data_IF_226065772411
#
_entry.id   IF_226065772411
#
_cell.length_a   1.000
_cell.length_b   1.000
_cell.length_c   1.000
_cell.angle_alpha   90.00
_cell.angle_beta   90.00
_cell.angle_gamma   90.00
#
_symmetry.space_group_name_H-M   'P 1'
#
loop_
_entity.id
_entity.type
_entity.pdbx_description
1 polymer ?
#
# COMPACT_ATOMS: atom_id res chain seq x y z
N UNK A 1 -11.32 -0.48 7.49
CA UNK A 1 -10.24 -0.74 7.07
C UNK A 1 -10.03 0.37 5.90
N UNK A 2 -9.00 0.17 5.57
CA UNK A 2 -8.29 1.27 3.86
C UNK A 2 -7.13 0.23 3.48
N UNK A 3 -7.39 0.81 1.98
CA UNK A 3 -6.10 -0.04 1.33
C UNK A 3 -5.14 1.07 0.48
N UNK A 4 -4.01 0.69 1.10
CA UNK A 4 -2.80 2.02 0.48
C UNK A 4 -1.99 1.48 0.15
N UNK A 5 -1.04 1.79 -1.25
CA UNK A 5 -0.73 2.04 -2.44
C UNK A 5 0.84 1.69 -1.79
N UNK A 6 1.05 1.13 -0.85
CA UNK A 6 2.65 0.87 -0.37
C UNK A 6 2.63 0.31 1.11
N UNK A 7 3.84 -0.64 0.98
CA UNK A 7 3.94 -1.96 1.25
C UNK A 7 4.71 -1.30 2.75
N UNK A 8 3.28 -1.49 3.70
CA UNK A 8 3.72 -1.38 4.99
C UNK A 8 4.54 -1.75 5.98
N UNK A 9 5.62 -1.16 6.69
CA UNK A 9 5.33 0.13 7.40
C UNK A 9 6.22 1.00 6.14
N UNK A 10 6.94 1.01 5.27
CA UNK A 10 6.90 1.69 4.50
C UNK A 10 6.41 2.06 3.45
N UNK A 11 6.98 3.58 2.78
CA UNK A 11 5.62 4.34 2.15
C UNK A 11 4.52 4.62 2.11
N UNK A 12 4.60 5.28 4.08
CA UNK A 12 3.56 5.67 4.35
C UNK A 12 2.88 7.28 3.89
N UNK A 13 1.74 7.21 3.91
CA UNK A 13 1.47 8.90 3.55
C UNK A 13 0.76 9.23 1.95
N UNK A 14 1.38 9.21 1.73
CA UNK A 14 0.95 10.07 0.21
C UNK A 14 2.03 9.90 -0.77
N UNK A 15 1.56 10.46 -2.30
CA UNK A 15 2.31 10.38 -3.70
C UNK A 15 3.50 9.28 -3.38
N UNK A 16 3.08 7.62 -3.17
CA UNK A 16 3.96 6.89 -2.79
C UNK A 16 4.35 5.97 -4.02
N UNK A 17 3.75 6.28 -5.11
CA UNK A 17 3.94 5.72 -6.63
C UNK A 17 4.95 6.94 -6.90
N UNK A 18 5.13 7.56 -6.98
CA UNK A 18 5.76 9.46 -7.28
C UNK A 18 7.37 8.32 -6.47
N UNK A 19 7.02 8.40 -5.24
CA UNK A 19 8.28 8.06 -4.32
C UNK A 19 9.14 6.73 -4.99
N UNK A 20 8.03 5.95 -5.24
CA UNK A 20 8.58 4.61 -5.66
C UNK A 20 9.66 4.23 -7.26
N UNK A 21 8.78 5.28 -7.71
CA UNK A 21 9.51 5.34 -8.98
C UNK A 21 10.87 6.44 -8.61
N UNK A 22 11.03 7.26 -8.61
CA UNK A 22 11.78 8.49 -7.92
C UNK A 22 13.16 7.32 -6.96
N UNK A 23 12.72 6.59 -6.26
CA UNK A 23 13.63 5.52 -5.69
C UNK A 23 13.95 4.63 -6.50
N UNK A 24 14.26 4.63 -7.82
CA UNK A 24 14.37 3.49 -8.59
C UNK A 24 13.63 1.94 -8.04
N UNK A 25 12.73 1.73 -7.46
CA UNK A 25 12.22 0.69 -6.50
C UNK A 25 11.96 -0.60 -7.39
N UNK A 26 12.38 -1.70 -7.25
CA UNK A 26 11.89 -2.57 -8.33
C UNK A 26 10.73 -3.54 -8.20
N UNK A 27 10.00 -3.41 -6.76
CA UNK A 27 8.78 -3.69 -6.48
C UNK A 27 8.18 -2.63 -5.58
N UNK A 28 6.89 -2.36 -5.76
CA UNK A 28 6.12 -1.72 -4.50
C UNK A 28 5.05 -2.82 -3.74
N UNK A 29 4.42 -2.55 -2.69
CA UNK A 29 3.01 -3.52 -2.01
C UNK A 29 2.12 -2.17 -2.19
N UNK A 30 1.16 -3.08 -1.72
CA UNK A 30 -0.17 -2.52 -1.82
C UNK A 30 -0.70 -3.36 0.10
N UNK A 31 -1.36 -2.83 0.69
CA UNK A 31 -1.57 -3.01 1.85
C UNK A 31 -3.06 -2.69 2.16
N UNK A 32 -3.57 -3.63 2.48
CA UNK A 32 -5.25 -3.15 3.68
C UNK A 32 -4.94 -3.33 5.03
N UNK A 33 -5.59 -2.20 5.53
CA UNK A 33 -5.20 -1.96 7.07
C UNK A 33 -6.26 -1.67 7.43
N UNK A 34 -5.98 -1.70 9.33
CA UNK A 34 -6.66 -0.95 10.40
C UNK A 34 -6.49 0.19 10.37
N UNK A 35 -7.71 1.31 10.53
CA UNK A 35 -7.23 2.74 10.80
C UNK A 35 -7.57 2.86 11.92
N UNK A 36 -6.11 3.81 12.63
CA UNK A 36 -5.89 4.09 14.11
C UNK A 36 -5.75 6.01 13.77
N UNK A 37 -5.13 5.96 15.05
CA UNK A 37 -4.67 7.39 14.83
C UNK A 37 -3.29 8.18 14.12
N UNK A 38 -2.50 7.13 13.35
CA UNK A 38 -1.65 7.68 13.05
C UNK A 38 -2.16 7.57 11.35
N UNK A 39 -0.81 7.91 10.51
CA UNK A 39 -1.21 7.42 9.12
C UNK A 39 -0.15 6.35 8.66
N UNK A 40 -1.36 5.73 8.18
CA UNK A 40 -0.75 4.27 7.60
C UNK A 40 -0.85 3.33 8.69
N UNK A 41 -0.67 3.58 9.81
CA UNK A 41 0.11 2.58 10.99
C UNK A 41 -0.60 1.90 11.54
N UNK A 42 -1.99 1.62 11.16
CA UNK A 42 -3.08 0.44 11.60
C UNK A 42 -2.11 -1.04 11.54
N UNK A 43 -2.87 -2.06 11.43
CA UNK A 43 -2.61 -3.41 11.73
C UNK A 43 -2.86 -3.36 10.39
N UNK A 44 -1.59 -4.48 9.66
CA UNK A 44 -2.30 -4.83 8.16
C UNK A 44 -2.79 -6.18 8.40
N UNK A 45 -3.75 -6.18 7.62
CA UNK A 45 -5.14 -7.00 7.16
C UNK A 45 -4.36 -8.26 5.72
N UNK A 46 -4.50 -7.50 5.07
CA UNK A 46 -3.49 -8.04 3.88
C UNK A 46 -2.33 -6.94 2.85
N UNK A 47 -1.37 -7.90 2.89
CA UNK A 47 -0.19 -6.99 2.12
C UNK A 47 0.20 -8.04 0.65
N UNK A 48 0.03 -7.54 -0.68
CA UNK A 48 0.45 -7.95 -1.44
C UNK A 48 1.82 -7.53 -2.40
N UNK A 49 2.44 -7.76 -3.26
CA UNK A 49 3.80 -7.26 -3.58
C UNK A 49 4.11 -7.47 -5.55
N UNK A 50 4.25 -6.08 -5.93
CA UNK A 50 4.01 -6.22 -7.11
C UNK A 50 5.56 -5.84 -7.87
N UNK A 51 6.08 -6.55 -8.92
CA UNK A 51 6.81 -6.19 -9.57
C UNK A 51 6.78 -4.94 -10.16
N UNK A 52 8.02 -3.57 -10.35
CA UNK A 52 7.97 -2.80 -11.17
C UNK A 52 8.92 -3.09 -12.46
N UNK A 53 8.06 -2.47 -13.59
CA UNK A 53 9.10 -3.14 -14.79
C UNK A 53 9.76 -2.11 -15.32
N UNK A 54 10.70 -1.82 -16.41
CA UNK A 54 11.25 -0.95 -17.01
C UNK A 54 10.25 -0.03 -17.68
N UNK A 55 9.45 -0.86 -18.29
CA UNK A 55 7.85 -0.04 -19.29
C UNK A 55 7.30 0.77 -17.93
N UNK A 56 7.39 0.07 -16.91
CA UNK A 56 6.18 1.24 -15.86
C UNK A 56 6.38 2.24 -15.79
N UNK A 57 5.19 3.26 -15.81
CA UNK A 57 5.61 4.42 -15.37
C UNK A 57 4.00 4.61 -14.63
N UNK A 58 3.87 5.74 -13.92
CA UNK A 58 2.80 6.33 -13.11
C UNK A 58 1.68 6.08 -13.09
N UNK A 59 1.49 5.78 -14.39
CA UNK A 59 0.18 5.83 -14.92
C UNK A 59 -0.14 4.09 -15.23
N UNK A 60 0.30 3.48 -15.55
CA UNK A 60 0.68 1.92 -15.43
C UNK A 60 0.48 1.52 -13.93
N UNK A 61 1.21 2.08 -13.49
CA UNK A 61 1.24 1.75 -11.75
C UNK A 61 0.05 2.10 -11.45
N UNK A 62 -0.85 3.35 -11.06
CA UNK A 62 -2.04 3.85 -10.62
C UNK A 62 -3.49 2.94 -11.34
N UNK A 63 -3.09 2.50 -12.54
CA UNK A 63 -3.90 1.80 -13.15
C UNK A 63 -3.97 -0.08 -12.34
N UNK A 64 -2.81 -0.15 -12.31
CA UNK A 64 -2.83 -1.74 -11.58
C UNK A 64 -3.00 -1.57 -9.79
N UNK A 65 -2.65 -0.69 -9.71
CA UNK A 65 -3.27 0.27 -7.72
C UNK A 65 -4.79 0.07 -7.78
N UNK A 66 -5.22 0.76 -8.79
CA UNK A 66 -6.96 0.68 -8.73
C UNK A 66 -7.43 -0.42 -9.01
N UNK A 67 -7.05 -1.23 -10.06
CA UNK A 67 -7.38 -2.45 -9.72
C UNK A 67 -7.47 -3.43 -8.82
N UNK A 68 -6.14 -3.57 -8.18
CA UNK A 68 -5.74 -4.31 -7.14
C UNK A 68 -6.07 -4.03 -5.34
N UNK A 69 -6.21 -3.12 -5.85
CA UNK A 69 -7.13 -2.37 -4.01
C UNK A 69 -8.16 -2.83 -3.78
N UNK A 70 -9.26 -2.61 -5.17
CA UNK A 70 -10.18 -3.29 -5.03
C UNK A 70 -10.68 -5.09 -4.95
N UNK A 71 -9.51 -5.47 -5.76
CA UNK A 71 -9.93 -6.96 -5.36
C UNK A 71 -9.22 -7.28 -3.90
N UNK A 72 -8.40 -6.59 -3.30
CA UNK A 72 -7.75 -6.99 -2.11
C UNK A 72 -8.78 -6.68 -0.82
N UNK A 73 -9.59 -5.21 -1.01
CA UNK A 73 -10.46 -5.15 -0.61
C UNK A 73 -11.60 -6.10 -0.30
N UNK A 74 -11.67 -6.51 -1.59
CA UNK A 74 -12.77 -7.54 -1.76
C UNK A 74 -12.46 -8.76 -1.18
N UNK A 75 -11.07 -9.09 -0.99
CA UNK A 75 -10.80 -10.19 -0.42
C UNK A 75 -10.96 -10.43 1.62
N UNK A 76 -10.34 -8.85 1.82
CA UNK A 76 -10.72 -8.75 3.35
C UNK A 76 -12.25 -8.69 3.73
N UNK A 77 -12.97 -8.02 2.74
CA UNK A 77 -14.38 -8.26 3.04
C UNK A 77 -14.60 -9.57 3.65
N UNK A 78 -14.45 -10.58 2.68
CA UNK A 78 -14.98 -12.00 2.76
C UNK A 78 -14.12 -12.62 3.80
N UNK A 79 -12.95 -12.11 4.01
CA UNK A 79 -11.83 -12.81 5.39
C UNK A 79 -13.07 -12.39 6.88
N UNK A 80 -13.44 -11.22 6.57
CA UNK A 80 -14.61 -10.38 7.87
C UNK A 80 -15.48 -11.35 7.84
N UNK A 81 -16.79 -11.45 6.49
CA UNK A 81 -17.77 -11.93 6.78
C UNK A 81 -17.20 -13.75 7.37
N UNK A 82 -16.18 -14.64 6.66
CA UNK A 82 -15.73 -15.56 7.24
C UNK A 82 -15.13 -15.32 8.48
N UNK A 83 -15.15 -14.62 9.60
CA UNK A 83 -14.60 -14.77 10.82
C UNK A 83 -12.95 -15.37 10.23
N UNK A 84 -12.18 -14.96 9.51
CA UNK A 84 -11.24 -15.32 9.37
C UNK A 84 -9.79 -14.39 9.02
N UNK A 85 -9.69 -13.13 9.70
CA UNK A 85 -8.90 -12.23 9.48
C UNK A 85 -7.71 -12.46 10.68
N UNK A 86 -6.93 -12.49 9.99
CA UNK A 86 -5.53 -12.72 10.96
C UNK A 86 -4.94 -11.44 10.56
N UNK A 87 -4.86 -10.13 11.61
CA UNK A 87 -4.11 -8.89 11.64
C UNK A 87 -2.78 -9.23 12.01
N UNK A 88 -2.30 -8.63 11.58
CA UNK A 88 -0.20 -8.48 12.30
C UNK A 88 -0.14 -7.17 12.48
N UNK A 89 0.70 -6.48 13.81
CA UNK A 89 1.07 -5.15 13.63
C UNK A 89 2.28 -4.93 12.61
N UNK A 90 2.34 -3.77 12.00
CA UNK A 90 3.64 -3.24 11.38
C UNK A 90 4.68 -3.64 12.35
N UNK A 91 5.97 -3.90 11.19
CA UNK A 91 7.12 -3.48 11.82
C UNK A 91 7.84 -2.83 13.12
N UNK A 92 8.61 -2.25 13.43
CA UNK A 92 8.85 -0.80 13.52
C UNK A 92 9.69 -0.23 12.56
N UNK A 93 10.01 0.79 12.57
CA UNK A 93 10.57 1.48 11.65
C UNK A 93 9.76 2.14 10.50
N UNK A 94 10.48 2.24 9.32
CA UNK A 94 9.42 2.96 8.35
C UNK A 94 9.60 3.80 7.93
N UNK A 95 8.85 4.89 7.29
CA UNK A 95 9.21 5.99 6.77
C UNK A 95 7.79 6.31 6.26
N UNK A 96 7.28 7.72 6.02
CA UNK A 96 6.42 8.52 5.25
C UNK A 96 6.96 9.30 4.26
N UNK A 97 6.25 9.08 3.05
CA UNK A 97 6.66 9.94 1.95
C UNK A 97 6.60 11.19 2.12
N UNK A 98 7.20 12.38 2.26
CA UNK A 98 6.78 13.86 2.21
C UNK A 98 5.90 14.28 0.90
N UNK A 99 4.87 14.94 1.19
CA UNK A 99 4.53 15.66 -0.27
C UNK A 99 5.52 16.16 -1.70
N UNK A 100 5.12 16.33 -2.25
CA UNK A 100 6.22 16.66 -3.08
C UNK A 100 5.79 18.17 -3.60
N UNK A 101 6.67 18.73 -3.78
CA UNK A 101 7.16 19.93 -4.18
C UNK A 101 6.40 20.28 -5.71
N UNK A 102 5.85 21.22 -5.77
CA UNK A 102 5.76 21.81 -7.02
C UNK A 102 6.56 22.44 -7.39
N UNK A 103 7.08 22.15 -8.75
CA UNK A 103 8.20 23.09 -9.18
C UNK A 103 7.81 24.30 -10.30
#
# INVERSE_FOLDING_TARGET
MNCHAGKLPFYRDRNILNWALINDEKEFGISVHFIDKGINTGDIILQKTYEIKDSDDYTTLLNLCHKECASLLYESLILFLEDNVKAYKQKEGGFYCPKRKKR
#
